data_IF_533982475423
#
_entry.id   IF_533982475423
#
_cell.length_a   1.000
_cell.length_b   1.000
_cell.length_c   1.000
_cell.angle_alpha   90.00
_cell.angle_beta   90.00
_cell.angle_gamma   90.00
#
_symmetry.space_group_name_H-M   'P 1'
#
loop_
_entity.id
_entity.type
_entity.pdbx_description
1 polymer ?
#
# COMPACT_ATOMS: atom_id res chain seq x y z
N UNK A 1 4.92 13.59 16.23
CA UNK A 1 4.21 12.70 14.96
C UNK A 1 3.92 11.70 15.44
N UNK A 2 2.98 11.39 16.68
CA UNK A 2 2.96 10.50 17.74
C UNK A 2 2.49 9.25 17.55
N UNK A 3 1.50 9.47 16.21
CA UNK A 3 0.60 7.97 16.20
C UNK A 3 1.55 7.15 15.38
N UNK A 4 2.66 8.15 14.39
CA UNK A 4 3.89 7.53 13.46
C UNK A 4 4.99 7.01 14.32
N UNK A 5 5.61 7.82 15.35
CA UNK A 5 6.16 7.30 16.30
C UNK A 5 5.68 5.92 16.93
N UNK A 6 4.81 5.92 17.37
CA UNK A 6 3.92 4.23 18.03
C UNK A 6 4.45 3.69 16.99
N UNK A 7 3.44 3.77 16.01
CA UNK A 7 3.79 2.70 14.67
C UNK A 7 4.81 2.40 14.33
N UNK A 8 6.15 3.01 14.28
CA UNK A 8 7.00 2.51 14.01
C UNK A 8 7.63 2.18 14.61
N UNK A 9 7.70 1.76 15.71
CA UNK A 9 7.79 1.09 17.20
C UNK A 9 7.68 -0.40 16.79
N UNK A 10 6.45 -0.85 15.97
CA UNK A 10 5.62 -1.86 16.27
C UNK A 10 5.59 -2.67 14.84
N UNK A 11 5.78 -4.13 14.82
CA UNK A 11 5.25 -4.98 13.47
C UNK A 11 3.97 -4.27 12.90
N UNK A 12 3.13 -3.00 12.48
CA UNK A 12 2.59 -2.81 12.30
C UNK A 12 2.42 -1.92 10.74
N UNK A 13 1.36 -1.95 10.06
CA UNK A 13 1.17 -1.20 8.60
C UNK A 13 0.32 -0.59 8.70
N UNK A 14 0.02 0.17 7.99
CA UNK A 14 -1.18 1.18 7.56
C UNK A 14 -2.00 0.81 6.52
N UNK A 15 -3.27 1.08 6.47
CA UNK A 15 -3.68 0.78 5.32
C UNK A 15 -4.96 1.48 5.40
N UNK A 16 -5.12 2.67 4.22
CA UNK A 16 -6.27 3.49 4.16
C UNK A 16 -7.00 3.80 2.94
N UNK A 17 -7.91 4.41 2.98
CA UNK A 17 -8.67 4.38 1.83
C UNK A 17 -8.97 6.50 1.54
N UNK A 18 -9.93 6.62 1.18
CA UNK A 18 -10.12 8.23 1.15
C UNK A 18 -9.59 8.97 -0.40
N UNK A 19 -7.96 9.06 -0.72
CA UNK A 19 -7.18 9.40 -1.45
C UNK A 19 -7.62 7.96 -2.78
N UNK A 20 -7.95 8.40 -3.90
CA UNK A 20 -8.88 8.16 -4.97
C UNK A 20 -7.43 7.48 -5.61
N UNK A 21 -6.79 6.88 -5.63
CA UNK A 21 -5.62 5.94 -5.98
C UNK A 21 -5.13 4.99 -5.43
N UNK A 22 -4.52 4.37 -6.28
CA UNK A 22 -3.50 3.32 -4.92
C UNK A 22 -2.05 3.60 -5.29
N UNK A 23 -1.44 3.71 -3.88
CA UNK A 23 -0.50 3.35 -3.57
C UNK A 23 0.55 2.60 -2.65
N UNK A 24 1.70 2.98 -2.47
CA UNK A 24 2.65 2.30 -1.35
C UNK A 24 3.28 3.24 -1.06
N UNK A 25 3.34 4.00 0.04
CA UNK A 25 4.09 4.77 0.98
C UNK A 25 4.82 4.99 2.19
N UNK A 26 6.61 5.32 1.94
CA UNK A 26 6.96 5.17 3.27
C UNK A 26 7.70 6.59 3.55
N UNK A 27 7.47 6.71 4.69
CA UNK A 27 7.54 7.88 5.63
C UNK A 27 9.05 7.76 6.28
N UNK A 28 9.94 8.65 5.38
CA UNK A 28 11.30 8.82 5.76
C UNK A 28 12.02 9.31 6.62
N UNK A 29 11.32 9.37 7.53
CA UNK A 29 11.42 9.90 9.07
C UNK A 29 11.42 8.74 10.20
N UNK A 30 10.36 7.85 9.89
CA UNK A 30 10.19 7.36 10.99
C UNK A 30 10.01 5.34 10.39
N UNK A 31 10.20 5.15 9.32
CA UNK A 31 9.82 4.28 8.52
C UNK A 31 8.31 3.74 8.15
N UNK A 32 7.55 4.17 8.55
CA UNK A 32 6.35 3.81 8.84
C UNK A 32 5.76 3.60 7.34
N UNK A 33 5.29 2.02 6.63
CA UNK A 33 4.76 2.11 5.56
C UNK A 33 3.00 2.20 6.00
N UNK A 34 2.51 2.70 4.79
CA UNK A 34 1.35 3.24 3.87
C UNK A 34 1.15 2.76 3.00
N UNK A 35 0.29 1.43 2.62
CA UNK A 35 -0.60 1.34 1.71
C UNK A 35 -2.47 1.58 1.68
N UNK A 36 -2.59 2.27 0.27
CA UNK A 36 -3.84 2.55 -0.14
C UNK A 36 -4.47 2.04 -1.52
N UNK A 37 -5.84 2.06 -1.12
CA UNK A 37 -6.85 1.69 -2.45
C UNK A 37 -7.70 2.05 -2.14
N UNK A 38 -8.26 3.75 -2.33
CA UNK A 38 -9.23 4.06 -2.05
C UNK A 38 -10.28 4.04 -3.15
N UNK A 39 -10.51 4.21 -4.94
CA UNK A 39 -11.30 3.96 -5.50
C UNK A 39 -11.32 2.51 -5.61
N UNK A 40 -13.03 1.86 -5.56
CA UNK A 40 -13.75 0.39 -6.28
C UNK A 40 -13.17 0.49 -7.55
N UNK A 41 -13.52 2.12 -8.43
CA UNK A 41 -13.66 1.76 -9.97
C UNK A 41 -13.00 2.50 -10.69
N UNK A 42 -12.67 2.90 -11.98
CA UNK A 42 -11.73 3.79 -12.43
C UNK A 42 -12.82 5.15 -12.92
N UNK A 43 -14.06 5.10 -12.46
CA UNK A 43 -14.81 6.27 -12.98
C UNK A 43 -14.21 7.23 -11.14
N UNK A 44 -14.07 6.45 -10.00
CA UNK A 44 -13.94 7.52 -9.27
C UNK A 44 -12.46 7.77 -8.86
N UNK A 45 -11.67 7.15 -9.76
CA UNK A 45 -10.02 7.54 -9.65
C UNK A 45 -9.33 8.44 -10.30
N UNK A 46 -8.79 9.68 -9.36
CA UNK A 46 -8.38 11.03 -9.33
C UNK A 46 -7.82 11.79 -8.39
N UNK A 47 -7.67 12.64 -8.74
CA UNK A 47 -7.17 14.00 -7.52
C UNK A 47 -5.51 13.63 -7.22
N UNK A 48 -5.03 12.77 -8.53
CA UNK A 48 -3.36 13.18 -8.79
C UNK A 48 -3.19 12.64 -9.73
N UNK A 49 -1.82 12.60 -10.00
CA UNK A 49 -1.22 12.73 -11.29
C UNK A 49 -0.47 10.92 -11.16
N UNK A 50 -0.12 10.06 -12.56
CA UNK A 50 0.96 8.79 -12.18
C UNK A 50 2.16 9.40 -12.77
N UNK A 51 2.37 11.16 -13.16
CA UNK A 51 3.63 11.48 -13.64
C UNK A 51 4.08 12.08 -12.18
N UNK A 52 3.34 12.49 -11.28
CA UNK A 52 4.12 12.96 -9.97
C UNK A 52 4.11 11.85 -8.73
N UNK A 53 5.28 11.67 -9.19
CA UNK A 53 5.75 10.55 -7.85
C UNK A 53 6.81 11.50 -7.29
N UNK A 54 6.66 11.11 -6.31
CA UNK A 54 7.52 11.53 -5.08
C UNK A 54 8.52 10.78 -3.93
N UNK A 55 9.45 11.05 -3.51
CA UNK A 55 10.60 10.35 -2.85
C UNK A 55 9.92 9.17 -2.30
N UNK A 56 8.52 9.20 -0.94
CA UNK A 56 7.95 8.22 -0.06
C UNK A 56 7.55 7.35 -1.05
N UNK A 57 6.74 7.46 -2.15
CA UNK A 57 6.11 6.45 -3.25
C UNK A 57 6.93 5.47 -3.74
N UNK A 58 6.46 4.17 -3.23
CA UNK A 58 7.25 2.74 -4.00
C UNK A 58 6.49 2.36 -4.74
N UNK A 59 5.13 2.92 -4.51
CA UNK A 59 4.24 2.39 -5.77
C UNK A 59 3.01 3.59 -5.57
N UNK A 60 2.81 3.80 -7.40
CA UNK A 60 1.75 5.12 -7.65
C UNK A 60 0.31 4.73 -8.60
N UNK A 61 -0.46 4.64 -8.76
CA UNK A 61 -1.07 4.56 -9.84
C UNK A 61 -2.34 4.60 -9.54
N UNK A 62 -2.73 6.07 -10.56
CA UNK A 62 -4.00 6.48 -10.19
C UNK A 62 -5.08 5.86 -11.21
N UNK A 63 -5.67 4.94 -10.12
CA UNK A 63 -6.60 3.52 -10.86
C UNK A 63 -7.61 3.17 -9.77
N UNK A 64 -8.52 2.55 -10.68
CA UNK A 64 -9.53 1.77 -9.62
C UNK A 64 -9.24 0.57 -9.13
N UNK A 65 -9.46 0.00 -8.41
CA UNK A 65 -9.59 -1.56 -8.09
C UNK A 65 -9.55 -1.83 -6.38
N UNK A 66 -9.13 -3.28 -6.26
CA UNK A 66 -8.77 -3.11 -4.73
C UNK A 66 -7.47 -3.74 -4.42
N UNK A 67 -7.81 -3.90 -2.78
CA UNK A 67 -6.28 -4.45 -2.05
C UNK A 67 -6.45 -5.37 -1.48
N UNK A 68 -5.57 -6.32 -1.82
CA UNK A 68 -5.38 -7.84 -0.70
C UNK A 68 -4.25 -7.67 0.28
N UNK A 69 -4.59 -8.31 1.45
CA UNK A 69 -3.06 -8.72 2.61
C UNK A 69 -3.27 -9.92 2.65
N UNK A 70 -2.43 -10.64 2.45
CA UNK A 70 -2.61 -12.31 2.36
C UNK A 70 -1.35 -12.58 3.35
N UNK A 71 -1.75 -13.24 4.61
CA UNK A 71 -0.74 -13.59 5.73
C UNK A 71 -0.96 -15.14 6.03
N UNK A 72 0.40 -15.92 5.36
CA UNK A 72 0.65 -17.20 5.38
C UNK A 72 1.96 -17.11 6.25
N UNK A 73 2.73 -18.40 6.16
CA UNK A 73 4.31 -18.80 6.31
C UNK A 73 5.02 -19.64 5.40
N UNK A 74 5.81 -18.66 5.00
CA UNK A 74 6.85 -19.30 3.62
C UNK A 74 8.14 -19.28 4.30
N UNK A 75 8.64 -21.07 4.18
CA UNK A 75 9.44 -21.31 4.52
C UNK A 75 9.41 -21.38 6.43
N UNK A 76 8.03 -21.42 7.05
CA UNK A 76 8.15 -21.95 8.39
C UNK A 76 8.48 -19.81 9.09
N UNK A 77 8.23 -19.08 7.85
CA UNK A 77 8.51 -17.58 8.39
C UNK A 77 7.37 -17.03 8.36
N UNK A 78 6.56 -16.36 8.81
CA UNK A 78 5.03 -15.45 8.86
C UNK A 78 5.31 -14.52 7.93
N UNK A 79 5.17 -14.37 7.01
CA UNK A 79 4.62 -13.11 5.36
C UNK A 79 4.04 -12.85 5.41
N UNK A 80 3.79 -11.61 5.17
CA UNK A 80 2.69 -10.86 4.77
C UNK A 80 3.17 -10.18 3.29
N UNK A 81 1.98 -10.44 2.19
CA UNK A 81 2.20 -10.18 0.91
C UNK A 81 0.63 -9.02 0.75
N UNK A 82 1.19 -7.80 0.15
CA UNK A 82 0.33 -6.99 0.01
C UNK A 82 0.01 -7.59 -1.67
N UNK A 83 -1.11 -7.23 -1.92
CA UNK A 83 -1.18 -6.80 -3.71
C UNK A 83 -1.87 -5.48 -3.94
N UNK A 84 -2.41 -4.66 -4.86
CA UNK A 84 -2.54 -4.25 -5.71
C UNK A 84 -3.67 -5.10 -6.88
N UNK A 85 -4.86 -4.88 -7.44
CA UNK A 85 -5.26 -5.27 -8.03
C UNK A 85 -6.06 -4.29 -9.24
N UNK A 86 -6.25 -4.29 -10.31
CA UNK A 86 -6.84 -3.55 -10.87
C UNK A 86 -8.81 -3.85 -10.55
N UNK A 87 -9.67 -3.21 -11.25
CA UNK A 87 -10.94 -3.44 -11.41
C UNK A 87 -11.46 -4.84 -11.98
N UNK A 88 -10.74 -5.33 -12.75
CA UNK A 88 -10.90 -6.76 -13.40
C UNK A 88 -10.07 -7.70 -12.55
N UNK A 89 -9.35 -7.74 -11.79
CA UNK A 89 -8.72 -8.58 -10.87
C UNK A 89 -7.18 -9.00 -11.26
N UNK A 90 -6.54 -7.87 -12.33
CA UNK A 90 -5.18 -8.24 -12.77
C UNK A 90 -4.04 -7.72 -11.49
N UNK A 91 -2.95 -8.70 -10.99
CA UNK A 91 -2.35 -7.71 -10.18
C UNK A 91 -1.17 -6.68 -10.83
N UNK A 92 -1.48 -5.13 -10.07
CA UNK A 92 -1.08 -4.29 -10.52
C UNK A 92 0.55 -4.15 -9.65
N UNK A 93 0.48 -4.55 -8.63
CA UNK A 93 1.46 -4.20 -8.00
C UNK A 93 1.52 -5.43 -6.47
N UNK A 94 2.95 -6.43 -6.18
CA UNK A 94 2.83 -7.08 -4.71
C UNK A 94 4.30 -6.61 -4.41
N UNK A 95 3.75 -6.29 -2.87
CA UNK A 95 4.87 -5.87 -2.03
C UNK A 95 4.74 -7.16 -1.09
N UNK A 96 5.86 -8.29 -0.95
CA UNK A 96 6.26 -8.79 -0.09
C UNK A 96 7.33 -9.09 1.42
N UNK A 97 6.43 -9.23 2.23
CA UNK A 97 6.83 -9.13 3.92
C UNK A 97 7.39 -10.15 4.25
N UNK A 98 8.24 -10.80 4.65
CA UNK A 98 8.60 -11.77 5.60
C UNK A 98 9.26 -10.98 6.70
N UNK A 99 8.85 -11.68 8.05
CA UNK A 99 9.01 -11.06 9.52
C UNK A 99 10.34 -11.98 10.00
N UNK A 100 11.14 -10.78 10.05
CA UNK A 100 12.41 -11.16 10.52
C UNK A 100 12.59 -11.95 12.00
#
# INVERSE_FOLDING_TARGET
NELREFISKQNMYVICGDRHWQYISVDEKTGVREYSCGPASNEHAGGWSNDQRLAEHRYLNVIGGFLAAIVDRSEDKPTLTFRHYSVDGDILNEDRLVAQ
#
